data_IF_953834454823
#
_entry.id   IF_953834454823
#
_cell.length_a   1.000
_cell.length_b   1.000
_cell.length_c   1.000
_cell.angle_alpha   90.00
_cell.angle_beta   90.00
_cell.angle_gamma   90.00
#
_symmetry.space_group_name_H-M   'P 1'
#
loop_
_entity.id
_entity.type
_entity.pdbx_description
1 polymer ?
#
# COMPACT_ATOMS: atom_id res chain seq x y z
N UNK A 1 10.47 -3.39 3.14
CA UNK A 1 8.66 -3.98 3.63
C UNK A 1 8.50 -3.28 5.10
N UNK A 2 7.25 -2.76 4.62
CA UNK A 2 6.41 -1.99 5.60
C UNK A 2 5.55 -3.19 6.64
N UNK A 3 6.19 -3.59 7.72
CA UNK A 3 5.98 -4.98 7.82
C UNK A 3 4.36 -4.05 9.57
N UNK A 4 3.54 -3.79 9.06
CA UNK A 4 2.65 -3.14 10.03
C UNK A 4 2.21 -3.70 11.03
N UNK A 5 2.13 -4.91 10.74
CA UNK A 5 1.57 -5.77 12.40
C UNK A 5 2.89 -5.89 13.62
N UNK A 6 4.11 -5.73 13.30
CA UNK A 6 4.78 -5.27 13.94
C UNK A 6 4.96 -4.14 14.69
N UNK A 7 4.79 -3.18 13.70
CA UNK A 7 4.79 -1.37 14.19
C UNK A 7 3.82 -1.46 14.91
N UNK A 8 2.69 -1.97 14.80
CA UNK A 8 1.19 -1.43 15.04
C UNK A 8 1.12 -1.89 16.96
N UNK A 9 2.13 -3.33 17.13
CA UNK A 9 2.50 -3.85 18.47
C UNK A 9 3.64 -2.43 18.90
N UNK A 10 4.51 -2.16 18.81
CA UNK A 10 5.56 -0.98 19.29
C UNK A 10 5.30 -0.07 19.13
N UNK A 11 4.69 0.68 18.26
CA UNK A 11 4.04 2.01 18.36
C UNK A 11 2.17 2.35 18.80
N UNK A 12 2.07 3.21 18.58
CA UNK A 12 0.59 3.72 18.95
C UNK A 12 -0.33 3.62 17.63
N UNK A 13 -0.98 2.73 17.25
CA UNK A 13 -1.83 2.04 16.48
C UNK A 13 -1.79 3.74 15.19
N UNK A 14 -2.37 4.72 16.14
CA UNK A 14 -2.71 6.05 14.83
C UNK A 14 -1.35 6.77 14.71
N UNK A 15 -0.75 6.26 14.84
CA UNK A 15 0.74 6.76 13.99
C UNK A 15 1.02 6.07 13.11
N UNK A 16 0.64 4.43 13.09
CA UNK A 16 0.56 3.47 11.87
C UNK A 16 1.04 4.30 10.27
N UNK A 17 -0.61 4.95 10.22
CA UNK A 17 -0.53 5.25 9.00
C UNK A 17 -0.18 6.66 8.43
N UNK A 18 0.66 6.89 9.24
CA UNK A 18 1.46 8.55 9.07
C UNK A 18 3.04 7.82 8.67
N UNK A 19 3.32 7.12 9.91
CA UNK A 19 4.65 6.35 9.41
C UNK A 19 4.71 5.83 8.12
N UNK A 20 3.63 4.78 7.68
CA UNK A 20 3.45 4.06 6.31
C UNK A 20 3.81 5.32 5.68
N UNK A 21 2.94 6.59 5.44
CA UNK A 21 3.12 7.18 4.07
C UNK A 21 4.55 7.55 4.07
N UNK A 22 4.93 8.40 5.34
CA UNK A 22 6.39 8.83 4.97
C UNK A 22 7.81 7.69 4.66
N UNK A 23 7.65 6.23 5.30
CA UNK A 23 7.97 5.70 4.84
C UNK A 23 8.46 5.46 3.14
N UNK A 24 7.31 5.06 2.54
CA UNK A 24 6.64 5.17 1.31
C UNK A 24 7.19 6.28 0.25
N UNK A 25 7.14 7.22 0.90
CA UNK A 25 7.69 8.48 0.35
C UNK A 25 8.95 8.43 0.05
N UNK A 26 9.88 8.06 1.28
CA UNK A 26 11.23 8.41 1.52
C UNK A 26 11.69 7.16 0.41
N UNK A 27 11.37 6.00 0.77
CA UNK A 27 11.93 4.76 0.02
C UNK A 27 11.49 4.86 -1.65
N UNK A 28 10.21 5.52 -1.87
CA UNK A 28 10.19 5.89 -4.02
C UNK A 28 11.03 6.89 -4.09
N UNK A 29 11.76 8.02 -3.23
CA UNK A 29 12.46 9.22 -3.42
C UNK A 29 13.56 8.55 -3.51
N UNK A 30 14.46 7.88 -3.03
CA UNK A 30 15.76 7.04 -2.99
C UNK A 30 15.70 5.84 -3.94
N UNK A 31 14.35 5.79 -4.99
CA UNK A 31 14.41 4.54 -6.37
C UNK A 31 14.20 3.17 -5.98
N UNK A 32 14.01 2.89 -4.54
CA UNK A 32 13.84 1.20 -4.26
C UNK A 32 12.61 1.05 -3.95
N UNK A 33 12.43 -0.19 -4.80
CA UNK A 33 11.04 -1.07 -4.01
C UNK A 33 10.63 -0.96 -2.62
N UNK A 34 9.33 -0.60 -2.45
CA UNK A 34 8.95 -0.75 -1.14
C UNK A 34 7.21 -1.93 -1.25
N UNK A 35 7.23 -2.56 -0.42
CA UNK A 35 6.50 -3.13 -0.32
C UNK A 35 5.48 -3.24 1.28
N UNK A 36 4.00 -2.94 1.17
CA UNK A 36 3.06 -3.25 2.24
C UNK A 36 2.68 -4.32 2.59
N UNK A 37 2.88 -4.44 3.88
CA UNK A 37 2.55 -6.01 4.41
C UNK A 37 1.61 -5.53 5.43
N UNK A 38 0.76 -7.33 6.00
CA UNK A 38 0.40 -7.44 7.24
C UNK A 38 -0.93 -6.65 7.32
N UNK A 39 -1.85 -7.54 7.35
CA UNK A 39 -3.38 -6.86 7.60
C UNK A 39 -4.19 -6.30 6.40
N UNK A 40 -3.60 -6.46 5.18
CA UNK A 40 -4.31 -6.12 4.17
C UNK A 40 -5.96 -6.09 3.87
N UNK A 41 -6.16 -7.68 3.83
CA UNK A 41 -7.36 -8.47 3.65
C UNK A 41 -7.61 -9.09 5.06
N UNK A 42 -7.08 -8.93 5.87
CA UNK A 42 -7.22 -10.24 6.92
C UNK A 42 -8.36 -11.04 7.33
N UNK A 43 -9.75 -10.05 6.85
CA UNK A 43 -10.92 -10.79 7.79
C UNK A 43 -11.01 -11.77 5.93
N UNK A 44 -10.79 -11.63 4.87
CA UNK A 44 -10.81 -12.95 4.37
C UNK A 44 -10.00 -14.01 4.43
N UNK A 45 -9.53 -14.29 5.49
CA UNK A 45 -9.14 -15.30 5.91
C UNK A 45 -10.33 -16.61 6.13
N UNK A 46 -11.25 -15.47 6.30
CA UNK A 46 -12.70 -16.45 7.44
C UNK A 46 -13.64 -15.79 6.19
N UNK A 47 -13.62 -15.11 5.32
CA UNK A 47 -14.86 -14.21 4.94
C UNK A 47 -14.44 -13.99 2.98
N UNK A 48 -15.45 -14.15 2.46
CA UNK A 48 -15.52 -14.54 0.81
C UNK A 48 -15.29 -13.14 0.75
N UNK A 49 -15.68 -11.71 0.98
CA UNK A 49 -15.31 -10.48 0.99
C UNK A 49 -14.54 -9.48 1.93
N UNK A 50 -13.75 -8.77 1.37
CA UNK A 50 -13.15 -8.09 2.69
C UNK A 50 -14.07 -7.04 3.07
N UNK A 51 -13.74 -6.54 4.45
CA UNK A 51 -14.10 -5.33 4.81
C UNK A 51 -13.69 -3.63 4.11
N UNK A 52 -14.90 -2.58 4.28
CA UNK A 52 -14.55 -1.75 3.58
C UNK A 52 -13.41 -0.95 3.82
N UNK A 53 -13.44 -1.36 5.27
CA UNK A 53 -11.63 -0.28 6.10
C UNK A 53 -10.38 -0.89 5.03
N UNK A 54 -10.61 -2.24 4.91
CA UNK A 54 -9.79 -2.98 4.66
C UNK A 54 -9.46 -2.77 2.78
N UNK A 55 -10.65 -2.72 2.31
CA UNK A 55 -10.07 -2.20 0.79
C UNK A 55 -9.76 -0.98 0.88
N UNK A 56 -10.20 0.26 1.88
CA UNK A 56 -9.73 1.84 1.67
C UNK A 56 -7.79 1.45 1.85
N UNK A 57 -7.43 0.68 2.60
CA UNK A 57 -6.41 0.64 3.06
C UNK A 57 -5.65 -0.28 2.23
N UNK A 58 -5.93 -1.09 1.78
CA UNK A 58 -5.29 -1.64 0.20
C UNK A 58 -5.20 -0.41 -0.56
N UNK A 59 -6.18 0.22 -0.46
CA UNK A 59 -6.59 1.60 -1.78
C UNK A 59 -5.67 2.46 -1.49
N UNK A 60 -5.39 2.79 -0.10
CA UNK A 60 -4.52 3.96 0.27
C UNK A 60 -3.04 3.88 0.03
N UNK A 61 -2.98 2.61 -0.02
CA UNK A 61 -1.17 2.18 -0.17
C UNK A 61 -1.10 2.29 -1.39
N UNK A 62 -1.68 1.82 -2.79
CA UNK A 62 -1.60 1.78 -3.86
C UNK A 62 -1.45 3.76 -3.87
N UNK A 63 -2.45 3.97 -3.71
CA UNK A 63 -2.85 5.93 -3.39
C UNK A 63 -0.97 6.83 -3.30
N UNK A 64 -0.30 6.02 -2.01
CA UNK A 64 1.04 6.55 -1.73
C UNK A 64 1.60 6.19 -2.11
N UNK A 65 1.75 4.78 -3.25
CA UNK A 65 3.08 4.69 -3.98
C UNK A 65 3.65 3.92 -3.32
N UNK A 66 2.89 2.46 -3.00
CA UNK A 66 4.10 1.69 -2.65
C UNK A 66 3.96 0.59 -3.96
N UNK A 67 5.04 -0.23 -4.00
CA UNK A 67 5.47 -0.63 -5.16
C UNK A 67 4.38 -1.83 -5.57
N UNK A 68 4.30 -2.52 -4.15
CA UNK A 68 4.06 -3.89 -4.03
C UNK A 68 2.85 -3.82 -2.97
N UNK A 69 1.58 -4.82 -2.88
CA UNK A 69 1.40 -4.89 -1.63
C UNK A 69 1.08 -6.75 -1.44
N UNK A 70 1.26 -6.94 -0.33
CA UNK A 70 1.42 -8.12 0.25
C UNK A 70 0.24 -8.83 0.97
N UNK A 71 -0.27 -10.34 0.55
CA UNK A 71 -1.05 -10.88 1.29
C UNK A 71 -0.41 -11.70 1.85
N UNK A 72 -0.58 -12.31 2.95
CA UNK A 72 0.19 -13.34 3.70
C UNK A 72 -1.13 -14.87 4.39
N UNK A 73 -1.58 -14.67 5.32
CA UNK A 73 -2.91 -15.54 6.26
C UNK A 73 -3.74 -15.62 4.82
N UNK A 74 -4.21 -14.65 4.33
CA UNK A 74 -5.52 -14.24 3.29
C UNK A 74 -5.21 -15.62 2.60
N UNK A 75 -3.67 -15.92 2.06
CA UNK A 75 -3.73 -16.80 0.74
C UNK A 75 -2.67 -18.18 1.16
N UNK A 76 -1.94 -18.34 2.85
CA UNK A 76 -1.11 -19.07 2.86
C UNK A 76 -2.03 -19.55 3.74
N UNK A 77 -3.24 -19.74 4.33
CA UNK A 77 -4.10 -20.20 5.56
C UNK A 77 -5.38 -20.26 5.10
N UNK A 78 -5.79 -19.02 4.67
CA UNK A 78 -7.03 -18.79 4.71
C UNK A 78 -7.78 -19.92 3.61
N UNK A 79 -9.43 -19.61 4.13
CA UNK A 79 -10.61 -20.54 3.16
C UNK A 79 -11.05 -19.81 2.15
N UNK A 80 -10.53 -18.84 1.53
CA UNK A 80 -10.94 -17.97 -0.01
C UNK A 80 -9.48 -17.16 -0.25
N UNK A 81 -8.50 -17.87 -0.28
CA UNK A 81 -6.99 -17.47 -1.34
C UNK A 81 -6.98 -16.72 -2.31
N UNK A 82 -7.92 -17.51 -3.39
CA UNK A 82 -8.14 -17.10 -5.08
C UNK A 82 -9.08 -15.46 -4.49
N UNK A 83 -9.90 -15.56 -4.21
CA UNK A 83 -10.76 -14.56 -4.58
C UNK A 83 -9.92 -13.36 -3.20
N UNK A 84 -8.76 -13.55 -2.37
CA UNK A 84 -8.57 -12.64 -1.53
C UNK A 84 -7.37 -11.92 -2.61
N UNK A 85 -6.40 -12.45 -3.22
CA UNK A 85 -5.57 -12.03 -4.53
C UNK A 85 -6.09 -11.41 -5.87
N UNK A 86 -7.70 -11.89 -6.04
CA UNK A 86 -8.60 -11.11 -7.10
C UNK A 86 -9.51 -9.69 -6.73
N UNK A 87 -9.70 -9.72 -5.27
CA UNK A 87 -9.84 -8.52 -4.45
C UNK A 87 -8.97 -7.84 -4.58
N UNK A 88 -7.21 -7.84 -4.10
CA UNK A 88 -6.37 -6.82 -3.77
C UNK A 88 -6.20 -6.65 -5.40
N UNK A 89 -5.88 -7.71 -6.41
CA UNK A 89 -5.86 -7.55 -8.15
C UNK A 89 -7.08 -5.93 -8.82
N UNK A 90 -7.84 -6.37 -8.07
CA UNK A 90 -9.37 -5.26 -8.31
C UNK A 90 -8.87 -3.51 -8.03
N UNK A 91 -9.03 -4.25 -6.67
CA UNK A 91 -8.70 -2.84 -5.71
C UNK A 91 -7.38 -1.92 -6.69
N UNK A 92 -6.22 -2.17 -6.46
CA UNK A 92 -5.04 -1.97 -7.11
C UNK A 92 -5.30 -1.56 -8.79
N UNK A 93 -5.84 -2.24 -9.17
CA UNK A 93 -6.34 -1.88 -10.83
C UNK A 93 -7.25 -0.66 -11.24
N UNK A 94 -8.19 -0.62 -10.34
CA UNK A 94 -9.07 0.51 -10.41
C UNK A 94 -8.36 1.70 -9.46
N UNK A 95 -7.79 1.47 -8.26
CA UNK A 95 -6.54 2.67 -8.05
C UNK A 95 -5.88 3.43 -9.42
N UNK A 96 -5.28 2.17 -10.12
CA UNK A 96 -4.04 2.99 -10.93
C UNK A 96 -5.17 3.91 -12.07
N UNK A 97 -6.17 3.54 -11.63
CA UNK A 97 -6.96 4.40 -13.03
C UNK A 97 -7.15 5.50 -12.82
N UNK A 98 -7.46 5.95 -11.03
CA UNK A 98 -7.92 7.14 -10.61
C UNK A 98 -6.35 7.43 -10.11
N UNK A 99 -5.10 7.22 -10.28
CA UNK A 99 -4.38 7.86 -9.75
C UNK A 99 -3.46 8.97 -10.94
N UNK A 100 -3.23 10.19 -10.50
CA UNK A 100 -2.75 10.86 -11.58
C UNK A 100 -1.33 10.93 -11.32
N UNK A 101 -0.62 9.79 -11.82
CA UNK A 101 1.47 9.88 -11.65
C UNK A 101 1.38 11.11 -12.49
N UNK A 102 1.24 11.65 -13.26
CA UNK A 102 2.08 13.13 -13.59
C UNK A 102 2.04 14.03 -12.57
N UNK A 103 1.14 14.21 -11.70
CA UNK A 103 1.20 15.35 -10.62
C UNK A 103 1.82 14.78 -9.64
N UNK A 104 1.82 13.15 -9.31
CA UNK A 104 2.79 12.79 -8.05
C UNK A 104 4.03 12.74 -9.06
N UNK A 105 4.65 12.24 -9.67
CA UNK A 105 6.15 12.74 -10.11
C UNK A 105 6.37 13.98 -10.56
N UNK A 106 5.31 14.72 -10.74
CA UNK A 106 5.86 16.17 -10.81
C UNK A 106 6.08 16.46 -9.64
N UNK A 107 5.67 16.15 -8.30
CA UNK A 107 5.47 16.66 -7.09
C UNK A 107 6.80 16.27 -6.80
N UNK A 108 6.88 14.89 -6.38
CA UNK A 108 8.02 14.39 -6.12
C UNK A 108 9.59 14.64 -6.71
N UNK A 109 9.71 15.15 -7.75
CA UNK A 109 10.69 15.58 -8.45
C UNK A 109 10.76 17.18 -7.88
N UNK A 110 10.23 17.75 -7.87
CA UNK A 110 9.86 19.44 -7.44
C UNK A 110 10.70 18.99 -6.02
N UNK A 111 9.96 18.30 -5.32
CA UNK A 111 10.43 17.91 -4.39
C UNK A 111 12.10 17.87 -3.97
N UNK A 112 12.18 16.68 -4.91
CA UNK A 112 13.91 16.45 -4.74
C UNK A 112 14.61 17.12 -5.04
N UNK A 113 14.47 17.36 -6.36
CA UNK A 113 15.72 18.37 -7.15
C UNK A 113 14.88 19.23 -8.30
N UNK A 114 14.67 20.40 -7.84
CA UNK A 114 14.03 21.47 -8.39
C UNK A 114 14.63 21.64 -10.00
N UNK A 115 16.09 21.60 -10.13
CA UNK A 115 16.96 21.86 -11.17
C UNK A 115 16.93 20.67 -11.96
N UNK A 116 16.55 19.73 -11.58
CA UNK A 116 16.37 18.37 -12.79
C UNK A 116 15.31 18.21 -12.84
N UNK A 117 13.89 18.99 -12.69
CA UNK A 117 12.60 18.92 -13.10
C UNK A 117 12.31 19.21 -14.55
N UNK A 118 13.37 20.06 -14.64
CA UNK A 118 13.29 20.90 -16.08
C UNK A 118 13.78 20.06 -17.04
N UNK A 119 14.93 18.95 -16.64
CA UNK A 119 15.41 18.46 -17.51
C UNK A 119 14.48 17.22 -18.49
#
# INVERSE_FOLDING_TARGET
>A
MIARGDMGVEIPPEYVPVIQQKIIQKVYTAGKPVITATQMLDSMISHPRPTRAEATDVANAIFQGTSATMLSGETAAGKYPVQALQMMSRIAEHMEQNIDYNTIFKKTDRNENPDITNA
#
